data_IF_910744652280
#
_entry.id   IF_910744652280
#
_cell.length_a   1.000
_cell.length_b   1.000
_cell.length_c   1.000
_cell.angle_alpha   90.00
_cell.angle_beta   90.00
_cell.angle_gamma   90.00
#
_symmetry.space_group_name_H-M   'P 1'
#
loop_
_entity.id
_entity.type
_entity.pdbx_description
1 polymer ?
#
# COMPACT_ATOMS: atom_id res chain seq x y z
N UNK A 1 -2.08 -5.97 -16.87
CA UNK A 1 -2.87 -6.38 -15.76
C UNK A 1 -3.70 -4.76 -15.61
N UNK A 2 -5.47 -4.41 -15.08
CA UNK A 2 -5.86 -3.65 -15.31
C UNK A 2 -5.41 -2.44 -14.19
N UNK A 3 -5.82 -1.14 -14.17
CA UNK A 3 -5.10 -0.29 -12.83
C UNK A 3 -5.99 -0.87 -12.01
N UNK A 4 -7.44 -0.94 -12.24
CA UNK A 4 -8.37 -1.44 -11.02
C UNK A 4 -7.90 -2.72 -10.21
N UNK A 5 -7.42 -3.37 -10.74
CA UNK A 5 -6.99 -4.81 -10.82
C UNK A 5 -5.79 -4.60 -9.70
N UNK A 6 -4.78 -3.59 -10.06
CA UNK A 6 -3.39 -3.57 -9.60
C UNK A 6 -3.53 -2.66 -8.12
N UNK A 7 -4.60 -2.09 -8.10
CA UNK A 7 -5.38 -1.04 -6.87
C UNK A 7 -5.78 -1.76 -5.76
N UNK A 8 -6.41 -2.86 -6.22
CA UNK A 8 -6.99 -4.01 -5.39
C UNK A 8 -6.08 -4.91 -4.80
N UNK A 9 -5.18 -5.21 -5.67
CA UNK A 9 -4.21 -6.25 -4.92
C UNK A 9 -3.23 -5.16 -4.15
N UNK A 10 -2.78 -4.27 -4.16
CA UNK A 10 -2.42 -3.33 -3.17
C UNK A 10 -3.01 -2.98 -2.20
N UNK A 11 -4.55 -2.92 -1.90
CA UNK A 11 -5.06 -2.95 -0.92
C UNK A 11 -5.40 -3.95 -0.27
N UNK A 12 -5.35 -5.19 -0.95
CA UNK A 12 -5.55 -6.58 0.06
C UNK A 12 -3.90 -6.67 0.61
N UNK A 13 -2.64 -6.43 -0.09
CA UNK A 13 -1.44 -6.64 0.33
C UNK A 13 -1.40 -5.41 1.97
N UNK A 14 -1.73 -4.42 1.72
CA UNK A 14 -1.78 -3.31 2.74
C UNK A 14 -2.81 -4.09 4.37
N UNK A 15 -3.64 -5.09 3.98
CA UNK A 15 -4.48 -4.64 4.86
C UNK A 15 -3.48 -6.37 5.81
N UNK A 16 -2.51 -7.05 5.38
CA UNK A 16 -1.84 -7.91 6.18
C UNK A 16 0.02 -7.53 6.25
N UNK A 17 -0.11 -6.63 5.07
CA UNK A 17 1.40 -5.93 5.61
C UNK A 17 1.96 -5.71 6.89
N UNK A 18 1.54 -5.15 7.70
CA UNK A 18 2.05 -5.02 9.47
C UNK A 18 2.25 -6.28 9.98
N UNK A 19 1.76 -7.40 9.76
CA UNK A 19 1.36 -8.92 10.74
C UNK A 19 3.10 -9.59 9.88
N UNK A 20 2.42 -9.41 8.09
CA UNK A 20 3.45 -9.98 7.55
C UNK A 20 4.97 -9.82 8.01
N UNK A 21 5.09 -7.94 8.01
CA UNK A 21 6.28 -7.92 8.41
C UNK A 21 6.62 -8.26 9.69
N UNK A 22 5.97 -8.04 10.75
CA UNK A 22 6.30 -8.47 12.07
C UNK A 22 6.54 -10.52 12.03
N UNK A 23 5.72 -10.83 11.44
CA UNK A 23 6.01 -12.89 11.25
C UNK A 23 7.13 -12.68 10.60
N UNK A 24 7.79 -12.02 9.34
CA UNK A 24 9.50 -12.26 8.91
C UNK A 24 9.97 -11.77 9.92
N UNK A 25 10.18 -10.75 10.43
CA UNK A 25 10.96 -10.31 11.34
C UNK A 25 11.56 -11.66 12.47
N UNK A 26 10.15 -12.43 13.07
CA UNK A 26 10.43 -13.58 13.81
C UNK A 26 10.49 -14.63 13.12
N UNK A 27 10.84 -14.88 11.87
CA UNK A 27 10.84 -15.93 11.35
C UNK A 27 12.34 -16.67 11.26
N UNK A 28 12.16 -18.22 11.83
CA UNK A 28 13.47 -19.07 12.16
C UNK A 28 12.91 -20.25 11.49
N UNK A 29 13.82 -20.68 10.16
CA UNK A 29 13.78 -21.28 9.51
C UNK A 29 14.00 -22.87 9.74
N UNK A 30 12.92 -24.28 9.11
CA UNK A 30 13.57 -25.38 9.54
C UNK A 30 12.77 -26.17 8.39
N UNK A 31 11.78 -25.95 7.63
CA UNK A 31 10.71 -26.59 7.08
C UNK A 31 10.96 -26.02 4.96
N UNK A 32 10.35 -26.90 4.14
CA UNK A 32 9.63 -26.68 3.05
C UNK A 32 8.61 -25.83 2.94
N UNK A 33 7.65 -26.26 3.60
CA UNK A 33 6.28 -25.60 3.38
C UNK A 33 6.50 -23.91 3.91
N UNK A 34 7.12 -24.07 5.07
CA UNK A 34 7.59 -22.83 5.94
C UNK A 34 8.36 -21.94 5.18
N UNK A 35 9.10 -21.85 3.93
CA UNK A 35 9.87 -21.53 2.88
C UNK A 35 8.42 -20.62 1.90
N UNK A 36 7.80 -21.66 1.66
CA UNK A 36 7.11 -21.12 0.36
C UNK A 36 6.01 -19.89 1.19
N UNK A 37 5.34 -19.82 1.86
CA UNK A 37 5.09 -18.88 3.41
C UNK A 37 5.42 -17.57 3.20
N UNK A 38 6.85 -17.87 3.48
CA UNK A 38 7.93 -16.53 3.41
C UNK A 38 7.84 -16.04 2.71
N UNK A 39 8.25 -16.81 1.21
CA UNK A 39 8.07 -16.17 -0.05
C UNK A 39 7.24 -15.21 -0.38
N UNK A 40 6.27 -16.10 -0.01
CA UNK A 40 4.84 -15.14 0.04
C UNK A 40 4.56 -13.95 0.46
N UNK A 41 5.00 -14.23 2.16
CA UNK A 41 4.63 -12.89 2.46
C UNK A 41 5.54 -12.02 2.35
N UNK A 42 6.64 -12.28 2.26
CA UNK A 42 8.07 -11.27 1.28
C UNK A 42 7.34 -10.48 0.02
N UNK A 43 6.83 -11.64 -0.80
CA UNK A 43 6.11 -10.68 -2.17
C UNK A 43 5.16 -9.80 -1.94
N UNK A 44 4.25 -9.70 -0.66
CA UNK A 44 3.55 -8.62 -0.25
C UNK A 44 3.72 -7.83 0.60
N UNK A 45 4.73 -7.99 1.35
CA UNK A 45 5.27 -6.85 1.68
C UNK A 45 6.45 -5.90 1.21
N UNK A 46 7.56 -6.46 -0.18
CA UNK A 46 8.20 -5.98 -1.08
C UNK A 46 7.26 -5.41 -2.13
N UNK A 47 5.69 -5.48 -2.52
CA UNK A 47 4.70 -5.15 -3.66
C UNK A 47 4.57 -3.84 -2.92
N UNK A 48 4.10 -3.96 -1.58
CA UNK A 48 3.85 -2.85 -0.80
C UNK A 48 4.92 -1.68 -0.37
N UNK A 49 5.92 -2.27 -0.34
CA UNK A 49 7.13 -0.91 -0.01
C UNK A 49 7.38 -0.66 -1.83
N UNK A 50 7.71 -1.22 -2.55
CA UNK A 50 7.40 -0.63 -4.27
C UNK A 50 6.30 0.35 -4.15
N UNK A 51 5.32 0.44 -4.12
CA UNK A 51 4.21 1.13 -4.22
C UNK A 51 4.35 2.23 -3.37
N UNK A 52 4.62 2.18 -2.01
CA UNK A 52 5.21 3.22 -1.40
C UNK A 52 6.45 4.23 -1.90
N UNK A 53 7.51 3.55 -2.04
CA UNK A 53 8.55 4.35 -2.51
C UNK A 53 7.93 5.35 -4.14
N UNK A 54 7.33 4.57 -4.88
CA UNK A 54 6.49 5.32 -6.23
C UNK A 54 5.86 6.57 -6.02
N UNK A 55 4.96 6.38 -4.68
CA UNK A 55 4.05 7.39 -4.40
C UNK A 55 5.28 8.66 -3.89
N UNK A 56 6.04 8.30 -2.63
CA UNK A 56 7.16 9.24 -2.29
C UNK A 56 7.82 9.84 -3.59
N UNK A 57 8.30 8.58 -4.05
CA UNK A 57 9.41 9.61 -5.67
C UNK A 57 7.99 10.45 -6.53
N UNK A 58 7.19 10.24 -7.15
CA UNK A 58 6.09 10.35 -7.96
C UNK A 58 5.10 11.75 -7.68
N UNK A 59 4.76 11.53 -6.33
CA UNK A 59 3.74 12.49 -5.40
C UNK A 59 4.45 13.23 -4.30
N UNK A 60 5.29 12.63 -3.94
CA UNK A 60 5.66 13.08 -2.58
C UNK A 60 5.59 12.47 -1.12
N UNK A 61 6.39 12.37 0.00
CA UNK A 61 5.85 12.36 1.14
C UNK A 61 5.20 12.14 1.68
N UNK A 62 4.30 12.98 1.60
CA UNK A 62 2.72 13.02 2.11
C UNK A 62 1.60 12.49 1.64
N UNK A 63 2.13 11.91 0.29
CA UNK A 63 1.17 10.83 -0.30
C UNK A 63 1.39 9.28 0.05
N UNK A 64 2.61 9.03 0.35
CA UNK A 64 2.81 8.01 1.31
C UNK A 64 2.07 7.54 2.32
N UNK A 65 2.77 9.01 3.53
CA UNK A 65 1.59 8.91 4.46
C UNK A 65 0.29 9.13 4.36
N UNK A 66 -0.47 9.53 3.73
CA UNK A 66 -1.99 9.35 3.30
C UNK A 66 -1.78 8.08 2.95
N UNK A 67 -1.58 7.40 2.07
CA UNK A 67 -1.76 5.78 1.98
C UNK A 67 -1.73 4.96 2.96
N UNK A 68 -0.72 4.90 3.71
CA UNK A 68 -0.33 4.04 4.83
C UNK A 68 -1.15 4.54 5.97
N UNK A 69 -1.71 5.51 5.93
CA UNK A 69 -2.70 5.82 7.23
C UNK A 69 -4.01 5.44 6.66
N UNK A 70 -4.22 5.14 4.82
CA UNK A 70 -5.62 4.93 4.56
C UNK A 70 -6.05 3.29 4.37
N UNK A 71 -4.59 3.02 4.29
CA UNK A 71 -4.48 1.26 3.66
C UNK A 71 -4.01 0.36 4.31
N UNK A 72 -3.15 0.46 5.53
CA UNK A 72 -1.88 -0.07 6.35
C UNK A 72 -2.80 -0.02 7.99
N UNK A 73 -2.79 1.46 7.96
CA UNK A 73 -3.97 2.07 9.75
C UNK A 73 -5.43 1.46 9.34
N UNK A 74 -5.94 1.22 8.29
CA UNK A 74 -7.49 1.18 7.84
C UNK A 74 -7.98 2.90 8.73
N UNK A 75 -7.51 3.92 8.53
CA UNK A 75 -8.15 5.16 8.98
C UNK A 75 -9.20 5.43 8.06
N UNK A 76 -10.16 6.26 8.51
CA UNK A 76 -11.33 7.04 8.14
C UNK A 76 -11.00 7.88 6.83
N UNK A 77 -11.41 8.44 5.39
CA UNK A 77 -10.81 8.90 4.99
C UNK A 77 -11.42 10.38 5.60
N UNK A 78 -11.94 10.77 6.97
CA UNK A 78 -12.44 11.89 7.44
C UNK A 78 -11.41 12.13 8.40
N UNK A 79 -10.62 11.10 8.97
CA UNK A 79 -9.57 11.12 10.08
C UNK A 79 -8.53 11.55 9.30
N UNK A 80 -8.00 11.13 8.15
CA UNK A 80 -7.07 11.53 7.48
C UNK A 80 -6.74 12.38 6.70
N UNK A 81 -8.90 13.38 6.59
CA UNK A 81 -8.38 14.43 5.87
C UNK A 81 -8.16 15.40 6.53
N UNK A 82 -8.55 15.37 8.06
CA UNK A 82 -8.86 16.05 9.08
C UNK A 82 -7.03 16.55 9.20
N UNK A 83 -6.35 15.49 9.36
CA UNK A 83 -5.06 15.41 9.71
C UNK A 83 -4.04 16.22 8.72
N UNK A 84 -4.84 16.28 7.68
CA UNK A 84 -3.88 16.97 6.71
C UNK A 84 -4.74 18.44 6.44
N UNK A 85 -5.29 18.65 7.42
CA UNK A 85 -5.86 19.73 6.36
C UNK A 85 -7.01 20.08 5.24
N UNK A 86 -7.30 18.82 4.75
CA UNK A 86 -8.36 18.64 3.64
C UNK A 86 -9.48 18.64 3.88
N UNK A 87 -10.50 18.41 2.91
CA UNK A 87 -12.09 17.74 3.11
C UNK A 87 -11.57 16.66 2.83
N UNK A 88 -13.14 15.58 3.01
CA UNK A 88 -12.92 13.91 2.61
C UNK A 88 -12.70 14.10 0.95
N UNK A 89 -13.60 15.43 0.64
CA UNK A 89 -13.77 15.03 -0.78
C UNK A 89 -12.40 15.65 -1.59
N UNK A 90 -11.72 16.38 -0.94
CA UNK A 90 -10.36 17.15 -1.66
C UNK A 90 -9.39 15.96 -1.32
N UNK A 91 -9.41 15.54 -0.19
CA UNK A 91 -8.65 14.18 -0.36
C UNK A 91 -9.18 12.67 -0.74
N UNK A 92 -10.23 12.67 -1.54
CA UNK A 92 -10.75 11.52 -1.95
C UNK A 92 -10.13 11.53 -3.91
N UNK A 93 -10.34 13.04 -4.07
CA UNK A 93 -10.08 13.47 -5.03
C UNK A 93 -8.33 13.32 -5.70
N UNK A 94 -7.20 13.26 -4.17
CA UNK A 94 -6.08 13.62 -4.57
C UNK A 94 -5.44 12.20 -4.43
N UNK A 95 -6.33 11.15 -3.64
CA UNK A 95 -6.00 9.94 -3.48
C UNK A 95 -6.27 9.22 -5.38
N UNK A 96 -7.59 9.64 -5.72
CA UNK A 96 -7.66 9.19 -7.09
C UNK A 96 -6.78 9.09 -8.07
N UNK A 97 -5.66 11.20 -8.06
CA UNK A 97 -5.34 11.25 -9.34
C UNK A 97 -4.04 10.66 -8.88
N UNK A 98 -3.97 10.41 -7.64
CA UNK A 98 -2.28 9.59 -7.32
C UNK A 98 -2.48 8.20 -7.55
N UNK A 99 -3.53 7.33 -7.56
CA UNK A 99 -3.59 6.25 -7.77
C UNK A 99 -3.39 5.79 -9.66
N UNK A 100 -4.07 6.81 -10.44
CA UNK A 100 -3.83 6.92 -11.51
C UNK A 100 -2.10 7.39 -12.05
N UNK A 101 -1.85 7.89 -11.02
CA UNK A 101 -0.06 8.16 -11.74
C UNK A 101 0.47 7.24 -11.26
N UNK A 102 0.63 6.29 -10.34
CA UNK A 102 1.12 5.28 -9.51
C UNK A 102 1.11 4.04 -10.50
N UNK A 103 -0.09 3.35 -10.87
CA UNK A 103 -0.73 2.61 -11.11
C UNK A 103 -1.30 2.48 -12.53
N UNK A 104 -1.45 3.68 -13.52
CA UNK A 104 -1.73 4.00 -14.44
C UNK A 104 -0.21 3.46 -15.69
N UNK A 105 0.02 2.35 -16.48
CA UNK A 105 1.37 1.72 -17.18
C UNK A 105 1.13 2.71 -18.06
N UNK A 106 0.01 3.62 -18.55
CA UNK A 106 -0.05 4.27 -19.96
C UNK A 106 -0.31 3.43 -21.85
N UNK A 107 -0.88 2.55 -20.80
CA UNK A 107 -1.67 1.39 -21.84
C UNK A 107 -3.07 1.83 -22.13
N UNK A 108 -3.64 2.21 -23.36
CA UNK A 108 -4.86 2.41 -23.75
C UNK A 108 -4.76 1.19 -24.42
#
# INVERSE_FOLDING_TARGET
MKQKDKIDAFKASCRVYLNEKEALESYHSTNLGDRYMYEMMQDDVDFVEDVFERLEDECGTQAKLMFYLLYVKAETQQDVAKEFGLTRRQLQQTIYRWQRQVFDDGEE
#
